data_IF_125260217300
#
_entry.id   IF_125260217300
#
_cell.length_a   1.000
_cell.length_b   1.000
_cell.length_c   1.000
_cell.angle_alpha   90.00
_cell.angle_beta   90.00
_cell.angle_gamma   90.00
#
_symmetry.space_group_name_H-M   'P 1'
#
loop_
_entity.id
_entity.type
_entity.pdbx_description
1 polymer ?
#
# COMPACT_ATOMS: atom_id res chain seq x y z
N UNK A 1 40.93 -33.76 -16.41
CA UNK A 1 41.43 -32.95 -15.39
C UNK A 1 40.44 -31.76 -15.75
N UNK A 2 39.92 -31.25 -14.59
CA UNK A 2 39.60 -29.65 -14.58
C UNK A 2 38.09 -29.04 -15.81
N UNK A 3 36.89 -29.92 -15.89
CA UNK A 3 36.20 -28.37 -16.24
C UNK A 3 34.96 -28.71 -15.76
N UNK A 4 34.27 -29.41 -15.30
CA UNK A 4 32.73 -30.20 -15.04
C UNK A 4 32.29 -29.28 -13.36
N UNK A 5 33.37 -28.54 -12.46
CA UNK A 5 33.33 -28.08 -11.43
C UNK A 5 32.85 -26.87 -11.47
N UNK A 6 33.51 -26.02 -13.28
CA UNK A 6 33.08 -24.63 -12.46
C UNK A 6 32.05 -23.87 -13.01
N UNK A 7 30.99 -24.60 -13.26
CA UNK A 7 30.12 -24.35 -13.94
C UNK A 7 28.71 -23.89 -12.59
N UNK A 8 28.93 -25.08 -11.46
CA UNK A 8 28.17 -24.85 -10.23
C UNK A 8 27.91 -23.94 -9.36
N UNK A 9 29.51 -23.22 -9.09
CA UNK A 9 29.49 -22.16 -8.38
C UNK A 9 29.62 -20.97 -9.26
N UNK A 10 29.38 -20.76 -10.19
CA UNK A 10 28.36 -19.27 -11.12
C UNK A 10 26.99 -19.57 -10.17
N UNK A 11 26.49 -20.39 -10.09
CA UNK A 11 25.15 -20.80 -10.19
C UNK A 11 24.17 -19.92 -8.60
N UNK A 12 25.43 -19.84 -8.00
CA UNK A 12 25.00 -19.71 -6.71
C UNK A 12 25.38 -18.16 -6.37
N UNK A 13 26.05 -17.13 -7.05
CA UNK A 13 25.79 -15.74 -7.27
C UNK A 13 24.80 -14.95 -7.74
N UNK A 14 24.27 -15.58 -8.20
CA UNK A 14 22.72 -14.81 -8.21
C UNK A 14 21.74 -15.05 -7.03
N UNK A 15 22.45 -14.04 -6.70
CA UNK A 15 21.67 -13.24 -5.24
C UNK A 15 20.60 -12.19 -6.05
N UNK A 16 19.19 -12.11 -6.12
CA UNK A 16 18.39 -11.24 -6.61
C UNK A 16 17.97 -10.25 -5.74
N UNK A 17 18.88 -8.77 -5.76
CA UNK A 17 18.62 -8.09 -5.13
C UNK A 17 17.21 -7.66 -4.73
N UNK A 18 16.57 -7.60 -3.81
CA UNK A 18 15.44 -6.97 -4.04
C UNK A 18 15.02 -5.47 -4.94
N UNK A 19 14.63 -5.37 -5.55
CA UNK A 19 14.30 -4.07 -6.48
C UNK A 19 13.71 -3.32 -5.39
N UNK A 20 13.91 -2.57 -4.93
CA UNK A 20 13.38 -0.94 -4.54
C UNK A 20 11.80 -1.00 -4.54
N UNK A 21 11.24 -1.19 -3.81
CA UNK A 21 9.30 -1.32 -4.14
C UNK A 21 9.01 0.38 -3.61
N UNK A 22 8.71 0.83 -5.32
CA UNK A 22 7.97 2.22 -5.57
C UNK A 22 7.23 2.27 -4.29
N UNK A 23 6.85 1.56 -4.09
CA UNK A 23 5.25 1.93 -2.94
C UNK A 23 5.73 0.88 -1.57
N UNK A 24 5.71 1.40 -0.87
CA UNK A 24 5.88 0.16 0.56
C UNK A 24 4.37 0.58 0.82
N UNK A 25 3.68 -0.41 1.72
CA UNK A 25 2.47 -0.10 2.71
C UNK A 25 2.65 -1.10 3.90
N UNK A 26 1.95 -0.77 4.66
CA UNK A 26 2.60 -1.54 6.24
C UNK A 26 1.13 -0.78 7.19
N UNK A 27 1.00 -2.44 7.89
CA UNK A 27 0.92 -3.57 7.79
C UNK A 27 0.60 -4.04 6.34
N UNK A 28 1.22 -5.65 5.83
CA UNK A 28 0.65 -5.77 4.55
C UNK A 28 -0.39 -6.80 4.90
N UNK A 29 -0.59 -7.18 6.26
CA UNK A 29 -1.96 -7.91 6.81
C UNK A 29 -2.17 -7.41 7.90
N UNK A 30 -3.78 -7.02 8.13
CA UNK A 30 -4.51 -7.41 9.45
C UNK A 30 -5.23 -7.26 9.69
N UNK A 31 -5.32 -8.13 11.42
CA UNK A 31 -6.23 -8.67 11.74
C UNK A 31 -6.60 -8.14 12.78
N UNK A 32 -8.07 -7.42 13.36
CA UNK A 32 -8.56 -6.84 14.37
C UNK A 32 -9.88 -6.70 14.59
N UNK A 33 -10.49 -6.11 15.91
CA UNK A 33 -11.61 -6.34 16.16
C UNK A 33 -12.45 -5.70 15.54
N UNK A 34 -13.89 -5.37 15.47
CA UNK A 34 -14.73 -4.20 15.96
C UNK A 34 -14.55 -3.17 16.85
N UNK A 35 -14.81 -2.07 15.78
CA UNK A 35 -14.65 -0.79 17.47
C UNK A 35 -13.08 -0.36 17.69
N UNK A 36 -12.27 -1.35 17.01
CA UNK A 36 -10.97 -0.80 17.46
C UNK A 36 -10.29 0.29 16.12
N UNK A 37 -9.57 0.82 16.39
CA UNK A 37 -8.53 1.70 15.45
C UNK A 37 -7.73 1.11 14.63
N UNK A 38 -7.75 1.32 13.63
CA UNK A 38 -6.38 1.11 12.83
C UNK A 38 -5.84 1.93 11.92
N UNK A 39 -4.37 1.88 11.38
CA UNK A 39 -3.71 2.61 10.65
C UNK A 39 -3.06 1.59 9.56
N UNK A 40 -3.52 2.40 8.38
CA UNK A 40 -2.68 1.99 7.21
C UNK A 40 -1.73 3.00 6.76
N UNK A 41 -0.50 2.34 6.32
CA UNK A 41 0.54 3.07 6.13
C UNK A 41 0.60 3.18 4.42
N UNK A 42 1.02 3.98 3.70
CA UNK A 42 1.65 4.13 2.57
C UNK A 42 2.94 5.35 2.36
N UNK A 43 3.90 4.62 1.55
CA UNK A 43 4.99 5.47 1.96
C UNK A 43 5.72 5.27 -0.26
N UNK A 44 5.69 6.15 -0.26
CA UNK A 44 6.53 5.98 -1.92
C UNK A 44 7.81 6.60 -1.97
N UNK A 45 8.85 6.49 -2.77
CA UNK A 45 10.12 7.21 -3.05
C UNK A 45 10.52 7.16 -4.29
N UNK A 46 9.46 7.53 -5.23
CA UNK A 46 9.16 7.44 -6.53
C UNK A 46 9.30 9.12 -6.90
N UNK A 47 9.43 10.21 -5.82
CA UNK A 47 9.10 11.84 -6.30
C UNK A 47 7.51 11.87 -7.24
N UNK A 48 6.79 11.39 -6.57
CA UNK A 48 5.33 11.21 -7.33
C UNK A 48 4.48 12.51 -6.81
N UNK A 49 3.32 12.88 -7.30
CA UNK A 49 2.99 14.22 -7.04
C UNK A 49 1.38 13.94 -6.16
N UNK A 50 0.91 13.10 -6.72
CA UNK A 50 -0.29 12.75 -6.55
C UNK A 50 -0.13 11.29 -6.17
N UNK A 51 -0.89 10.66 -4.71
CA UNK A 51 -1.17 9.43 -3.93
C UNK A 51 -2.40 8.83 -3.80
N UNK A 52 -3.00 7.98 -3.95
CA UNK A 52 -4.30 7.35 -4.26
C UNK A 52 -4.42 5.82 -2.86
N UNK A 53 -5.14 5.81 -2.19
CA UNK A 53 -5.88 4.61 -1.85
C UNK A 53 -7.20 3.78 -2.21
N UNK A 54 -7.22 3.22 -2.34
CA UNK A 54 -8.29 2.17 -3.06
C UNK A 54 -8.95 0.81 -1.74
N UNK A 55 -9.94 0.82 -1.77
CA UNK A 55 -10.89 -0.42 -1.23
C UNK A 55 -10.90 -1.38 -2.83
N UNK A 56 -10.49 -2.59 -2.06
CA UNK A 56 -11.22 -4.08 -3.14
C UNK A 56 -11.71 -4.86 -2.13
N UNK A 57 -13.37 -5.01 -2.47
CA UNK A 57 -14.01 -5.70 -1.74
C UNK A 57 -14.11 -7.34 -2.25
N UNK A 58 -14.27 -8.49 -1.67
CA UNK A 58 -13.66 -9.66 -2.70
C UNK A 58 -14.33 -9.77 -3.77
N UNK A 59 -13.83 -10.48 -4.58
CA UNK A 59 -14.80 -10.38 -5.94
C UNK A 59 -15.19 -9.12 -6.73
N UNK A 60 -14.48 -8.24 -6.32
CA UNK A 60 -14.59 -6.86 -7.35
C UNK A 60 -13.65 -5.69 -7.04
N UNK A 61 -13.82 -5.10 -8.35
CA UNK A 61 -12.52 -4.47 -8.44
C UNK A 61 -12.63 -3.43 -7.46
N UNK A 62 -11.04 -2.84 -7.52
CA UNK A 62 -10.60 -1.78 -6.93
C UNK A 62 -11.73 -0.26 -7.00
N UNK A 63 -11.64 0.34 -5.71
CA UNK A 63 -12.84 1.13 -6.06
C UNK A 63 -11.78 2.40 -5.04
N UNK A 64 -11.84 4.18 -5.89
CA UNK A 64 -11.14 4.69 -4.89
C UNK A 64 -11.80 5.46 -3.78
N UNK A 65 -11.24 5.57 -2.93
CA UNK A 65 -11.93 6.19 -1.57
C UNK A 65 -11.30 7.58 -1.82
N UNK A 66 -9.29 7.84 -1.52
CA UNK A 66 -9.14 9.28 -1.28
C UNK A 66 -8.12 9.05 -1.99
N UNK A 67 -7.94 10.74 -2.98
CA UNK A 67 -6.88 11.37 -3.76
C UNK A 67 -6.09 12.63 -3.21
N UNK A 68 -4.78 12.53 -2.79
CA UNK A 68 -4.04 13.47 -2.56
C UNK A 68 -3.19 13.81 -4.03
N UNK A 69 -3.56 15.30 -4.17
CA UNK A 69 -2.79 15.62 -5.85
C UNK A 69 -3.02 17.30 -5.36
N UNK A 70 -2.50 18.12 -6.34
CA UNK A 70 -2.26 19.73 -5.90
C UNK A 70 -2.31 20.57 -4.65
N UNK A 71 -1.79 19.27 -3.36
CA UNK A 71 -1.77 19.97 -2.18
C UNK A 71 -3.01 19.81 -1.83
N UNK A 72 -3.82 19.29 -2.17
CA UNK A 72 -5.48 19.08 -1.51
C UNK A 72 -5.85 17.54 -1.34
N UNK A 73 -6.58 17.21 -0.60
CA UNK A 73 -6.78 16.03 0.18
C UNK A 73 -8.26 15.85 -0.88
N UNK A 74 -8.83 14.98 -1.92
CA UNK A 74 -10.29 14.64 -2.18
C UNK A 74 -10.37 13.28 -1.44
N UNK A 75 -11.74 13.50 -1.00
CA UNK A 75 -12.46 12.31 -0.41
C UNK A 75 -13.43 11.50 -1.71
N UNK A 76 -13.71 10.78 -1.55
CA UNK A 76 -15.27 10.10 -2.74
C UNK A 76 -16.25 9.87 -1.45
N UNK A 77 -17.28 10.73 -2.06
CA UNK A 77 -18.38 11.39 -1.09
C UNK A 77 -19.02 9.82 -0.38
N UNK A 78 -19.00 8.15 -1.18
CA UNK A 78 -19.63 7.59 -0.87
C UNK A 78 -18.26 6.31 0.47
N UNK A 79 -17.17 7.15 0.76
CA UNK A 79 -16.14 6.84 1.40
C UNK A 79 -17.17 7.39 3.15
N UNK A 80 -17.41 6.55 4.25
CA UNK A 80 -17.85 6.86 5.27
C UNK A 80 -16.77 8.07 6.03
N UNK A 81 -17.14 9.06 7.20
CA UNK A 81 -16.29 9.66 7.47
C UNK A 81 -15.50 9.27 8.88
N UNK A 82 -15.80 7.82 9.39
CA UNK A 82 -14.48 7.24 10.17
C UNK A 82 -13.59 6.94 9.33
N UNK A 83 -13.11 6.81 7.86
CA UNK A 83 -12.16 6.97 7.62
C UNK A 83 -11.87 7.88 7.36
N UNK A 84 -10.26 8.37 7.34
CA UNK A 84 -9.56 9.13 7.70
C UNK A 84 -8.37 9.22 7.03
N UNK A 85 -7.83 9.63 5.51
CA UNK A 85 -6.90 10.08 5.06
C UNK A 85 -6.10 11.19 5.79
N UNK A 86 -4.64 10.47 6.00
CA UNK A 86 -3.76 11.61 6.15
C UNK A 86 -2.63 12.09 5.21
N UNK A 87 -1.93 12.75 4.65
CA UNK A 87 -0.92 13.39 4.03
C UNK A 87 0.29 13.78 4.85
N UNK A 88 1.61 13.41 4.73
CA UNK A 88 2.82 13.87 5.31
C UNK A 88 3.74 13.34 4.75
N UNK A 89 4.44 14.55 3.87
CA UNK A 89 5.79 14.13 3.27
C UNK A 89 5.56 12.86 2.29
N UNK A 90 6.01 12.19 2.12
CA UNK A 90 5.73 10.77 1.23
C UNK A 90 4.89 9.84 1.51
N UNK A 91 4.27 10.55 2.41
CA UNK A 91 3.73 8.92 3.04
C UNK A 91 2.06 9.55 2.97
N UNK A 92 1.20 8.66 2.44
CA UNK A 92 -0.52 8.41 2.77
C UNK A 92 -0.95 7.83 3.71
N UNK A 93 -1.40 7.91 5.10
CA UNK A 93 -1.53 7.02 5.81
C UNK A 93 -3.64 7.20 5.83
N UNK A 94 -4.02 6.34 6.06
CA UNK A 94 -5.23 6.30 6.35
C UNK A 94 -5.95 5.01 7.96
N UNK A 95 -6.29 5.99 8.91
CA UNK A 95 -7.15 5.97 9.83
C UNK A 95 -8.55 5.38 9.91
N UNK A 96 -8.77 4.28 10.37
CA UNK A 96 -10.01 4.01 10.31
C UNK A 96 -10.76 3.64 11.86
N UNK A 97 -11.94 4.66 12.21
CA UNK A 97 -11.85 4.58 13.13
C UNK A 97 -13.21 4.86 13.67
N UNK A 98 -14.60 3.84 14.07
CA UNK A 98 -14.58 2.70 14.52
C UNK A 98 -13.92 1.69 13.13
N UNK A 99 -13.31 0.44 13.33
CA UNK A 99 -13.62 -0.51 12.19
C UNK A 99 -14.70 -1.15 12.33
N UNK A 100 -15.86 -1.61 11.19
CA UNK A 100 -16.80 -2.61 11.05
C UNK A 100 -16.48 -3.84 10.14
N UNK A 101 -17.55 -4.78 10.47
CA UNK A 101 -17.45 -6.00 9.94
C UNK A 101 -17.10 -5.95 8.37
N UNK A 102 -17.84 -4.63 7.52
CA UNK A 102 -17.79 -4.87 6.19
C UNK A 102 -16.94 -4.08 5.69
N UNK A 103 -15.70 -3.24 6.33
CA UNK A 103 -14.82 -3.05 6.65
C UNK A 103 -13.80 -4.22 5.57
N UNK A 104 -13.81 -5.54 5.95
CA UNK A 104 -13.29 -6.04 5.58
C UNK A 104 -12.90 -6.69 4.00
N UNK A 105 -11.42 -5.70 3.78
CA UNK A 105 -11.10 -5.64 2.30
C UNK A 105 -9.55 -5.60 1.71
N UNK A 106 -9.43 -5.56 0.51
CA UNK A 106 -7.81 -5.29 0.19
C UNK A 106 -7.85 -3.87 0.21
N UNK A 107 -6.42 -3.43 0.45
CA UNK A 107 -6.64 -1.78 0.83
C UNK A 107 -5.53 -1.63 -0.19
N UNK A 108 -5.26 -0.89 -1.52
CA UNK A 108 -4.41 -0.31 -2.20
C UNK A 108 -3.80 1.21 -1.91
N UNK A 109 -2.46 0.75 -1.98
CA UNK A 109 -1.97 2.17 -2.30
C UNK A 109 -1.03 2.56 -4.21
N UNK A 110 -1.47 3.77 -4.14
CA UNK A 110 -0.01 3.95 -5.65
C UNK A 110 -0.29 5.34 -5.11
N UNK A 111 0.58 5.47 -6.49
CA UNK A 111 1.20 7.19 -6.61
C UNK A 111 1.07 7.33 -7.88
N UNK A 112 1.14 8.61 -8.25
CA UNK A 112 1.66 9.07 -9.76
C UNK A 112 1.92 10.05 -9.58
N UNK A 113 2.96 11.05 -10.83
CA UNK A 113 3.11 12.24 -11.67
C UNK A 113 2.03 12.94 -11.73
#
# INVERSE_FOLDING_TARGET
MANTLFCWVSLLLLGAAPTEAGITQTPRHLVTRVKQEVKLRCEQNLGHDAMYWYQQEPQKGPKIMFSYNYEAMNVNETVPPRFKPTKVNNHLSLSIHPVEAEDSATYFCSSSR
#
